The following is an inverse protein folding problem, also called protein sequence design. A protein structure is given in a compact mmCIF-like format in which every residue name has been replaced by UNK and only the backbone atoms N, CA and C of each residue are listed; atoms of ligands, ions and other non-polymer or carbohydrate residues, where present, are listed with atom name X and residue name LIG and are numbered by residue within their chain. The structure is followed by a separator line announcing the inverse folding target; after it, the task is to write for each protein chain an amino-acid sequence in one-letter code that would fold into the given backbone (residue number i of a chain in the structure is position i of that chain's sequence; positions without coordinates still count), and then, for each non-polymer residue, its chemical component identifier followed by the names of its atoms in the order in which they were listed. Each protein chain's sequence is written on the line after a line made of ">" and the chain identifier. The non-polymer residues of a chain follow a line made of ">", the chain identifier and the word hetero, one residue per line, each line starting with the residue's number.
data_IF_950885477708
#
_entry.id   IF_950885477708
#
_cell.length_a   1.000
_cell.length_b   1.000
_cell.length_c   1.000
_cell.angle_alpha   90.00
_cell.angle_beta   90.00
_cell.angle_gamma   90.00
#
_symmetry.space_group_name_H-M   'P 1'
#
loop_
_entity.id
_entity.type
_entity.pdbx_description
1 polymer ?
#
# COMPACT_ATOMS: atom_id res chain seq x y z
N UNK A 1 -15.96 -9.98 4.77
CA UNK A 1 -15.34 -8.92 3.53
C UNK A 1 -14.47 -8.61 2.89
N UNK A 2 -13.80 -8.80 2.06
CA UNK A 2 -12.53 -8.49 1.75
C UNK A 2 -12.55 -6.75 0.98
N UNK A 3 -11.99 -5.87 1.13
CA UNK A 3 -11.86 -4.58 0.39
C UNK A 3 -11.30 -4.46 -1.13
N UNK A 4 -12.44 -4.14 -1.93
CA UNK A 4 -12.55 -4.18 -2.87
C UNK A 4 -13.08 -5.19 -3.57
N UNK A 5 -12.66 -5.46 -4.89
CA UNK A 5 -12.99 -6.62 -6.30
C UNK A 5 -12.46 -7.69 -5.39
N UNK A 6 -10.97 -8.14 -5.30
CA UNK A 6 -10.17 -9.10 -5.09
C UNK A 6 -10.67 -9.65 -3.49
N UNK A 7 -10.59 -10.72 -3.49
CA UNK A 7 -10.15 -11.47 -2.54
C UNK A 7 -9.44 -11.29 -1.79
N UNK A 8 -9.60 -11.14 -0.49
CA UNK A 8 -7.63 -11.35 0.13
C UNK A 8 -6.86 -12.49 -0.10
N UNK A 9 -5.68 -12.65 0.38
CA UNK A 9 -4.75 -13.64 0.04
C UNK A 9 -4.29 -14.02 1.66
N UNK A 10 -3.90 -15.47 2.04
CA UNK A 10 -3.01 -15.28 2.68
C UNK A 10 -1.72 -15.78 2.40
N UNK A 11 -1.46 -15.69 1.40
CA UNK A 11 -0.03 -16.02 0.48
C UNK A 11 0.98 -14.57 -0.16
N UNK A 12 2.00 -15.18 0.33
CA UNK A 12 2.66 -13.77 -0.36
C UNK A 12 2.75 -14.06 -1.67
N UNK A 13 3.10 -15.61 -2.75
CA UNK A 13 3.46 -15.53 -4.11
C UNK A 13 1.67 -14.84 -4.77
N UNK A 14 0.64 -15.21 -3.97
CA UNK A 14 -0.57 -15.15 -4.21
C UNK A 14 -0.20 -13.07 -4.84
N UNK A 15 0.02 -12.81 -3.68
CA UNK A 15 -0.03 -11.25 -3.37
C UNK A 15 0.78 -10.53 -4.36
N UNK A 16 2.39 -10.98 -4.68
CA UNK A 16 3.23 -10.72 -5.52
C UNK A 16 2.57 -10.58 -6.73
N UNK A 17 1.85 -12.03 -7.08
CA UNK A 17 1.46 -11.66 -8.41
C UNK A 17 0.35 -10.76 -8.56
N UNK A 18 -0.26 -10.65 -7.61
CA UNK A 18 -1.62 -9.52 -7.40
C UNK A 18 -1.45 -7.91 -7.88
N UNK A 19 0.28 -7.83 -7.68
CA UNK A 19 0.62 -6.26 -7.31
C UNK A 19 2.03 -6.52 -8.48
N UNK A 20 2.10 -7.97 -9.81
CA UNK A 20 2.83 -7.47 -10.88
C UNK A 20 2.24 -7.02 -11.71
N UNK A 21 2.86 -6.35 -13.00
CA UNK A 21 1.89 -6.37 -14.30
C UNK A 21 0.83 -6.73 -14.77
N UNK A 22 0.61 -7.92 -14.70
CA UNK A 22 -0.65 -9.14 -14.55
C UNK A 22 -0.94 -9.59 -13.42
N UNK A 23 -1.33 -8.56 -12.51
CA UNK A 23 -2.23 -8.30 -11.71
C UNK A 23 -3.54 -7.71 -11.47
N UNK A 24 -3.92 -6.86 -10.18
CA UNK A 24 -5.31 -6.12 -10.86
C UNK A 24 -4.71 -4.90 -10.45
N UNK A 25 -5.88 -3.91 -9.75
CA UNK A 25 -5.78 -2.95 -9.65
C UNK A 25 -5.50 -2.73 -7.96
N UNK A 26 -6.25 -3.54 -6.97
CA UNK A 26 -6.39 -4.09 -5.90
C UNK A 26 -5.91 -5.51 -5.77
N UNK A 27 -4.92 -5.06 -4.79
CA UNK A 27 -4.50 -6.42 -3.94
C UNK A 27 -4.91 -6.51 -2.55
N UNK A 28 -4.71 -7.62 -1.95
CA UNK A 28 -5.50 -7.82 -0.34
C UNK A 28 -4.86 -8.65 -0.08
N UNK A 29 -4.85 -8.66 1.79
CA UNK A 29 -4.50 -9.55 2.65
C UNK A 29 -5.84 -10.02 3.07
N UNK A 30 -5.87 -11.42 3.85
CA UNK A 30 -6.81 -11.91 4.45
C UNK A 30 -6.36 -12.35 6.44
N UNK A 31 -4.61 -11.98 6.54
CA UNK A 31 -4.33 -12.10 7.95
C UNK A 31 -3.00 -11.57 7.73
N UNK A 32 -2.22 -11.34 8.33
CA UNK A 32 -1.07 -10.79 8.41
C UNK A 32 0.16 -11.51 7.80
N UNK A 33 1.08 -11.23 7.62
CA UNK A 33 1.74 -11.83 6.16
C UNK A 33 3.45 -11.86 6.72
N UNK A 34 4.26 -12.83 7.14
CA UNK A 34 5.37 -12.48 7.41
C UNK A 34 6.39 -13.25 5.86
N UNK A 35 7.10 -12.11 5.42
CA UNK A 35 7.57 -12.27 4.43
C UNK A 35 9.00 -11.51 4.36
N UNK A 36 9.87 -11.19 5.49
CA UNK A 36 10.50 -10.90 6.02
C UNK A 36 12.51 -10.89 4.83
N UNK A 37 12.58 -11.68 4.37
CA UNK A 37 13.41 -11.85 3.52
C UNK A 37 13.15 -11.80 2.10
N UNK A 38 11.90 -10.98 2.31
CA UNK A 38 11.46 -11.00 0.80
C UNK A 38 11.00 -9.62 0.18
N UNK A 39 11.01 -9.26 -1.06
CA UNK A 39 11.20 -8.17 -1.60
C UNK A 39 9.68 -8.13 -2.91
N UNK A 40 8.97 -6.87 -2.14
CA UNK A 40 7.66 -6.89 -3.31
C UNK A 40 7.77 -5.87 -3.79
N UNK A 41 7.13 -6.31 -5.08
CA UNK A 41 7.33 -5.51 -5.98
C UNK A 41 6.12 -5.03 -6.69
N UNK A 42 5.83 -3.35 -6.67
CA UNK A 42 4.61 -3.36 -7.35
C UNK A 42 5.03 -2.90 -8.81
N UNK A 43 4.34 -3.39 -10.04
CA UNK A 43 4.45 -3.07 -10.89
C UNK A 43 3.27 -2.89 -12.16
N UNK A 44 3.46 -2.07 -13.28
CA UNK A 44 2.34 -1.84 -14.19
C UNK A 44 1.32 -0.67 -13.76
N UNK A 45 0.77 -0.32 -14.89
CA UNK A 45 -0.12 0.94 -14.72
C UNK A 45 -1.73 0.20 -14.73
N UNK A 46 -2.39 0.66 -13.86
CA UNK A 46 -3.53 0.15 -13.54
C UNK A 46 -4.21 1.40 -13.22
N UNK A 47 -5.82 0.67 -13.53
CA UNK A 47 -7.04 1.86 -13.46
C UNK A 47 -7.76 1.38 -12.31
N UNK A 48 -8.89 2.30 -11.54
CA UNK A 48 -10.06 1.80 -11.01
C UNK A 48 -11.31 1.80 -11.77
N UNK A 49 -12.26 1.66 -10.83
CA UNK A 49 -13.86 1.42 -11.77
C UNK A 49 -13.93 2.55 -12.12
N UNK A 50 -13.57 3.64 -12.00
CA UNK A 50 -13.89 4.99 -12.02
C UNK A 50 -12.74 5.13 -13.49
N UNK A 51 -12.16 4.27 -13.92
CA UNK A 51 -11.23 4.62 -15.42
C UNK A 51 -10.04 5.90 -14.43
N UNK A 52 -9.69 5.80 -13.55
CA UNK A 52 -8.50 6.58 -12.87
C UNK A 52 -7.38 6.11 -12.74
N UNK A 53 -6.43 6.52 -12.71
CA UNK A 53 -5.38 5.46 -12.10
C UNK A 53 -5.05 5.38 -11.07
N UNK A 54 -4.66 4.07 -10.71
CA UNK A 54 -4.63 3.50 -9.29
C UNK A 54 -4.07 2.35 -8.80
N UNK A 55 -3.31 2.01 -7.53
CA UNK A 55 -3.12 0.67 -7.68
C UNK A 55 -3.38 0.87 -6.03
N UNK A 56 -4.06 0.00 -5.56
CA UNK A 56 -4.11 -0.71 -3.99
C UNK A 56 -3.83 -1.00 -3.05
N UNK A 57 -2.80 -1.39 -2.34
CA UNK A 57 -2.60 -2.25 -1.42
C UNK A 57 -3.51 -2.50 -0.18
N UNK A 58 -4.47 -3.25 0.20
CA UNK A 58 -5.45 -3.44 1.03
C UNK A 58 -5.15 -4.37 2.15
N UNK A 59 -4.92 -3.75 3.33
CA UNK A 59 -4.33 -4.54 4.33
C UNK A 59 -5.15 -4.77 5.68
N UNK A 60 -6.78 -5.16 5.26
CA UNK A 60 -7.70 -4.83 6.09
C UNK A 60 -8.93 -5.53 5.65
N UNK A 61 -10.02 -6.02 6.33
CA UNK A 61 -10.99 -6.62 6.22
C UNK A 61 -12.22 -5.54 6.28
N UNK A 62 -13.55 -5.56 6.00
CA UNK A 62 -14.59 -5.03 6.16
C UNK A 62 -15.66 -5.83 6.36
N UNK A 63 -16.89 -5.23 6.70
CA UNK A 63 -18.23 -5.95 6.86
C UNK A 63 -18.87 -5.25 5.97
N UNK A 64 -20.54 -5.79 5.62
CA UNK A 64 -21.41 -5.30 4.82
C UNK A 64 -21.46 -4.23 4.79
N UNK A 65 -21.31 -3.01 5.44
CA UNK A 65 -21.32 -1.42 5.82
C UNK A 65 -20.24 -1.35 5.35
N UNK A 66 -19.23 -1.81 5.11
CA UNK A 66 -17.79 -0.89 4.78
C UNK A 66 -17.04 -0.82 6.01
N UNK A 67 -17.49 -1.28 7.29
CA UNK A 67 -16.69 -0.97 8.77
C UNK A 67 -15.41 -1.71 8.37
N UNK A 68 -14.08 -1.56 8.85
CA UNK A 68 -12.78 -2.06 8.74
C UNK A 68 -12.84 -2.77 9.99
N UNK A 69 -12.94 -4.33 10.18
CA UNK A 69 -13.04 -4.94 10.99
C UNK A 69 -12.16 -5.98 11.69
N UNK A 70 -10.71 -5.82 10.99
CA UNK A 70 -9.71 -6.33 11.22
C UNK A 70 -8.47 -5.71 10.17
N UNK A 71 -7.43 -5.39 10.62
CA UNK A 71 -6.20 -4.85 9.82
C UNK A 71 -4.85 -5.89 9.91
N UNK A 72 -4.06 -6.01 8.88
CA UNK A 72 -3.31 -6.50 8.95
C UNK A 72 -2.05 -5.70 8.69
N UNK A 73 -0.89 -6.92 9.06
CA UNK A 73 0.46 -6.56 9.58
C UNK A 73 1.44 -6.83 7.89
N UNK A 74 2.24 -6.73 7.27
CA UNK A 74 2.70 -7.19 5.88
C UNK A 74 4.01 -6.89 5.95
N UNK A 75 4.71 -8.32 6.67
CA UNK A 75 6.10 -8.06 7.03
C UNK A 75 6.92 -7.95 6.22
N UNK A 76 7.78 -7.30 5.14
CA UNK A 76 8.79 -7.69 4.10
C UNK A 76 10.19 -7.01 4.28
N UNK A 77 10.82 -7.56 3.41
CA UNK A 77 12.66 -6.75 3.34
C UNK A 77 12.36 -5.06 3.07
N UNK A 78 11.73 -5.08 2.02
CA UNK A 78 11.42 -4.13 1.32
C UNK A 78 10.23 -4.20 0.44
N UNK A 79 9.47 -2.88 0.53
CA UNK A 79 8.21 -2.89 -0.41
C UNK A 79 8.84 -1.91 -1.96
N UNK A 80 9.06 -2.40 -2.73
CA UNK A 80 9.59 -1.19 -4.18
C UNK A 80 8.21 -1.15 -4.92
N UNK A 81 7.61 0.14 -5.03
CA UNK A 81 6.44 0.77 -5.21
C UNK A 81 6.95 1.80 -6.47
N UNK A 82 6.92 0.78 -7.89
CA UNK A 82 7.35 0.87 -9.29
C UNK A 82 6.04 1.55 -10.13
N UNK A 83 4.81 1.48 -9.39
CA UNK A 83 3.30 1.75 -10.04
C UNK A 83 3.18 3.17 -9.70
N UNK A 84 2.47 4.03 -10.72
CA UNK A 84 1.86 5.24 -10.38
C UNK A 84 0.71 5.31 -9.38
N UNK A 85 0.33 6.41 -8.37
CA UNK A 85 -0.82 6.31 -8.02
C UNK A 85 -1.24 5.09 -6.97
N UNK A 86 -0.11 4.48 -6.53
CA UNK A 86 -0.43 3.14 -5.54
C UNK A 86 -0.62 3.90 -4.03
N UNK A 87 -1.25 3.78 -3.09
CA UNK A 87 -1.81 3.51 -2.26
C UNK A 87 -1.49 2.85 -1.17
N UNK A 88 -1.66 2.68 -0.01
CA UNK A 88 -1.17 1.67 0.89
C UNK A 88 -2.81 1.89 1.95
N UNK A 89 -3.63 0.94 2.32
CA UNK A 89 -5.26 1.42 2.93
C UNK A 89 -5.19 0.71 4.12
N UNK A 90 -5.18 1.28 5.41
CA UNK A 90 -5.71 0.81 6.48
C UNK A 90 -5.01 -0.46 7.30
N UNK A 91 -3.62 -0.55 7.31
CA UNK A 91 -2.60 -1.40 7.90
C UNK A 91 -1.32 -0.93 7.75
N UNK A 92 -0.56 -2.47 7.99
CA UNK A 92 0.70 -1.99 8.34
C UNK A 92 1.75 -2.53 7.34
N UNK A 93 2.91 -2.05 6.53
CA UNK A 93 4.01 -2.77 5.93
C UNK A 93 4.95 -2.25 7.40
N UNK A 94 5.57 -3.61 7.59
CA UNK A 94 6.54 -3.51 8.30
C UNK A 94 7.96 -4.00 7.21
N UNK A 95 8.92 -3.10 6.78
CA UNK A 95 10.18 -2.54 6.28
C UNK A 95 10.17 -2.04 5.37
N UNK A 96 11.38 -1.43 5.01
CA UNK A 96 11.32 -0.29 3.88
C UNK A 96 11.05 0.02 3.19
N UNK A 97 10.21 0.87 2.52
CA UNK A 97 9.11 1.08 1.05
C UNK A 97 9.90 2.22 0.41
N UNK A 98 10.79 2.11 -0.61
CA UNK A 98 10.77 2.63 -1.76
C UNK A 98 9.85 3.28 -2.97
N UNK A 99 9.52 4.55 -2.59
CA UNK A 99 9.12 4.75 -3.91
C UNK A 99 9.65 5.48 -5.26
N UNK A 100 9.49 4.66 -6.33
CA UNK A 100 10.25 4.90 -7.74
C UNK A 100 9.03 5.63 -8.49
N UNK A 101 7.73 6.17 -8.12
CA UNK A 101 6.75 6.54 -8.99
C UNK A 101 5.82 7.63 -8.25
N UNK A 102 5.52 8.49 -9.45
CA UNK A 102 4.90 9.21 -8.74
C UNK A 102 3.49 8.64 -7.75
N UNK A 103 2.56 10.00 -7.12
CA UNK A 103 1.50 10.12 -6.81
C UNK A 103 1.75 8.58 -5.36
N UNK A 104 2.12 8.27 -5.32
CA UNK A 104 2.07 7.74 -3.77
C UNK A 104 1.58 8.28 -2.41
N UNK A 105 0.69 7.50 -2.28
CA UNK A 105 -0.33 7.86 -1.02
C UNK A 105 -0.83 6.85 0.16
N UNK A 106 -1.39 7.52 1.46
CA UNK A 106 -2.17 6.66 2.06
C UNK A 106 -3.43 6.45 2.58
N UNK A 107 -3.96 6.04 2.87
CA UNK A 107 -5.59 5.89 3.23
C UNK A 107 -6.00 6.44 4.59
N UNK A 108 -6.09 7.29 5.06
CA UNK A 108 -5.77 7.50 6.63
C UNK A 108 -6.74 8.74 7.27
N UNK A 109 -6.94 8.56 8.59
CA UNK A 109 -7.95 9.42 8.57
C UNK A 109 -9.28 9.48 8.29
N UNK A 110 -9.91 10.73 7.53
CA UNK A 110 -11.08 10.74 7.18
C UNK A 110 -11.71 10.15 6.01
N UNK A 111 -12.99 9.32 6.35
CA UNK A 111 -13.54 8.44 5.62
C UNK A 111 -13.00 7.13 5.65
N UNK A 112 -11.97 6.56 6.29
CA UNK A 112 -11.78 5.55 7.04
C UNK A 112 -11.13 5.24 8.86
N UNK A 113 -11.75 4.08 9.13
CA UNK A 113 -11.38 3.35 9.78
C UNK A 113 -9.91 3.16 10.71
N UNK A 114 -9.17 3.97 10.67
CA UNK A 114 -7.12 4.00 10.93
C UNK A 114 -6.75 3.92 10.52
N UNK A 115 -5.29 3.88 10.27
CA UNK A 115 -4.23 4.22 9.47
C UNK A 115 -3.44 3.34 8.76
N UNK A 116 -3.00 3.90 7.62
CA UNK A 116 -2.07 3.55 6.59
C UNK A 116 -0.64 3.37 7.59
N UNK A 117 0.09 3.02 7.95
CA UNK A 117 1.65 3.01 8.36
C UNK A 117 3.01 1.98 7.47
N UNK A 118 3.68 2.71 7.77
CA UNK A 118 5.01 2.26 7.24
C UNK A 118 6.08 1.95 8.27
N UNK A 119 5.93 0.89 9.07
CA UNK A 119 7.05 0.25 10.45
C UNK A 119 7.92 0.01 9.72
N UNK A 120 9.06 0.99 9.64
CA UNK A 120 10.23 0.92 8.93
C UNK A 120 10.72 2.58 8.42
N UNK A 121 11.43 2.43 6.95
CA UNK A 121 11.54 3.89 6.13
C UNK A 121 10.88 4.04 5.05
N UNK A 122 10.84 5.05 4.90
CA UNK A 122 10.09 5.76 3.51
C UNK A 122 11.23 6.28 2.38
N UNK A 123 11.59 5.47 1.29
CA UNK A 123 12.50 6.53 0.58
C UNK A 123 12.25 6.63 -0.74
N UNK A 124 11.75 7.77 -1.12
CA UNK A 124 11.65 8.05 -2.42
C UNK A 124 13.08 8.25 -3.43
N UNK A 125 12.81 8.25 -4.77
CA UNK A 125 13.50 8.05 -5.51
C UNK A 125 14.41 9.37 -5.83
N UNK A 126 13.58 10.60 -5.58
CA UNK A 126 14.55 11.53 -5.73
C UNK A 126 13.72 12.74 -5.50
N UNK A 127 13.96 13.76 -5.24
CA UNK A 127 13.03 15.43 -4.30
C UNK A 127 11.86 15.54 -4.43
N UNK A 128 11.70 15.28 -6.25
CA UNK A 128 10.72 15.52 -6.62
C UNK A 128 9.34 14.50 -6.16
N UNK A 129 9.59 13.67 -6.16
CA UNK A 129 8.64 12.60 -5.83
C UNK A 129 8.59 12.57 -3.86
N UNK A 130 9.36 13.06 -3.23
CA UNK A 130 9.46 13.37 -1.85
C UNK A 130 8.94 14.86 -1.68
N UNK A 131 9.12 15.83 -2.77
CA UNK A 131 7.95 17.16 -2.57
C UNK A 131 6.82 16.83 -2.73
N UNK A 132 6.16 16.35 -3.57
CA UNK A 132 5.01 16.27 -4.01
C UNK A 132 4.10 15.02 -2.77
N UNK A 133 4.58 14.52 -2.47
CA UNK A 133 4.11 13.59 -1.38
C UNK A 133 4.31 14.43 -0.26
N UNK A 134 5.17 15.08 0.32
CA UNK A 134 4.51 16.50 1.54
C UNK A 134 3.67 17.32 1.11
N UNK A 135 3.65 17.19 0.30
CA UNK A 135 1.90 18.74 -0.44
C UNK A 135 1.01 18.11 -0.15
N UNK A 136 0.54 16.37 0.59
CA UNK A 136 -0.70 15.99 0.29
C UNK A 136 -1.48 16.10 1.86
N UNK A 137 -2.42 16.04 1.79
CA UNK A 137 -2.93 16.26 3.36
C UNK A 137 -2.56 15.07 4.02
N UNK A 138 -2.51 15.45 5.56
CA UNK A 138 -2.19 14.50 6.45
C UNK A 138 -3.15 12.85 6.06
N UNK A 139 -4.15 13.49 5.82
CA UNK A 139 -5.38 12.53 5.73
C UNK A 139 -4.91 11.24 4.38
N UNK A 140 -3.84 11.59 3.73
CA UNK A 140 -3.68 11.04 2.19
C UNK A 140 -1.88 10.82 2.60
N UNK A 141 -1.52 10.96 3.57
CA UNK A 141 0.03 10.34 3.82
C UNK A 141 -0.26 9.31 4.78
N UNK A 142 1.42 8.47 4.75
CA UNK A 142 1.59 7.07 5.42
C UNK A 142 2.02 7.49 6.54
N UNK A 143 1.62 7.13 7.74
CA UNK A 143 2.40 7.08 8.96
C UNK A 143 3.61 6.76 8.78
N UNK A 144 4.97 7.05 9.75
CA UNK A 144 6.16 6.47 8.86
C UNK A 144 7.16 6.55 10.67
N UNK A 145 7.69 5.30 11.03
CA UNK A 145 8.05 4.93 12.44
C UNK A 145 9.59 5.54 12.12
N UNK A 146 10.21 5.02 11.13
CA UNK A 146 11.48 6.14 10.27
C UNK A 146 11.62 6.72 10.06
N UNK A 147 12.28 7.21 8.71
CA UNK A 147 12.69 7.79 8.76
C UNK A 147 12.28 8.22 7.49
N UNK A 148 12.14 9.23 6.51
CA UNK A 148 11.55 9.82 5.50
C UNK A 148 12.33 10.22 4.34
N UNK A 149 13.13 9.78 3.59
CA UNK A 149 14.61 10.33 2.89
C UNK A 149 14.39 10.14 1.53
N UNK A 150 14.89 10.55 1.03
CA UNK A 150 15.73 10.73 -0.73
C UNK A 150 16.60 9.75 -1.03
N UNK A 151 17.00 9.04 -2.10
CA UNK A 151 17.91 7.87 -2.66
C UNK A 151 19.13 8.89 -2.39
#
# INVERSE_FOLDING_TARGET
>A
MFAGATAGTDNFDTLSKGLSKEGAWIAAISKDLDASDKTLNVEGDFKNKEGEEARKLALYTQDADRKVTERYTLTVKKLEVNSPQFYISNGTVKGDVEVNAEGFHGQTGKGVDGEAMIDGNLIFKNQELLDAYNKLPSEEQVKVTGETTVK
#
